data_IF_604611842848
#
_entry.id   IF_604611842848
#
_cell.length_a   1.000
_cell.length_b   1.000
_cell.length_c   1.000
_cell.angle_alpha   90.00
_cell.angle_beta   90.00
_cell.angle_gamma   90.00
#
_symmetry.space_group_name_H-M   'P 1'
#
loop_
_entity.id
_entity.type
_entity.pdbx_description
1 polymer ?
#
# COMPACT_ATOMS: atom_id res chain seq x y z
N UNK A 1 -6.49 11.97 9.52
CA UNK A 1 -6.19 11.99 7.79
C UNK A 1 -6.78 11.13 7.13
N UNK A 2 -7.33 9.48 7.78
CA UNK A 2 -8.36 8.57 7.31
C UNK A 2 -9.54 9.05 6.75
N UNK A 3 -10.26 10.01 7.06
CA UNK A 3 -12.00 10.51 6.48
C UNK A 3 -11.48 11.24 5.50
N UNK A 4 -10.46 12.16 5.85
CA UNK A 4 -10.16 13.10 4.35
C UNK A 4 -9.70 12.41 3.17
N UNK A 5 -9.11 11.09 3.31
CA UNK A 5 -8.54 10.26 2.49
C UNK A 5 -9.65 9.71 1.40
N UNK A 6 -11.17 9.59 2.10
CA UNK A 6 -12.54 9.32 1.22
C UNK A 6 -13.17 11.14 0.93
N UNK A 7 -12.56 12.41 0.73
CA UNK A 7 -13.34 13.31 0.72
C UNK A 7 -13.38 13.39 -0.78
N UNK A 8 -14.69 13.78 -1.06
CA UNK A 8 -15.23 14.22 -2.89
C UNK A 8 -13.98 15.10 -3.36
N UNK A 9 -13.23 15.83 -2.74
CA UNK A 9 -12.42 16.69 -2.97
C UNK A 9 -10.87 16.07 -3.43
N UNK A 10 -10.24 16.19 -4.70
CA UNK A 10 -9.28 15.61 -4.46
C UNK A 10 -7.61 16.15 -3.83
N UNK A 11 -8.34 17.58 -3.69
CA UNK A 11 -6.86 18.21 -3.18
C UNK A 11 -6.94 17.40 -1.01
N UNK A 12 -7.94 17.30 -0.58
CA UNK A 12 -8.35 17.25 0.65
C UNK A 12 -7.43 15.79 0.40
N UNK A 13 -7.92 14.60 -0.57
CA UNK A 13 -7.13 13.23 -0.77
C UNK A 13 -5.55 12.95 -0.63
N UNK A 14 -5.29 14.04 -1.44
CA UNK A 14 -4.02 14.25 -1.67
C UNK A 14 -3.36 14.84 -0.98
N UNK A 15 -3.73 16.02 -0.19
CA UNK A 15 -3.02 16.25 0.97
C UNK A 15 -2.85 15.42 2.58
N UNK A 16 -3.88 14.78 2.43
CA UNK A 16 -4.42 14.04 3.40
C UNK A 16 -3.05 12.31 3.14
N UNK A 17 -3.21 12.17 2.11
CA UNK A 17 -2.04 10.93 1.50
C UNK A 17 -0.86 11.46 1.79
N UNK A 18 -0.47 12.23 1.37
CA UNK A 18 0.96 13.03 1.72
C UNK A 18 1.31 13.23 3.11
N UNK A 19 0.27 13.70 3.88
CA UNK A 19 0.55 14.11 5.42
C UNK A 19 0.91 12.30 5.76
N UNK A 20 -0.17 11.13 5.62
CA UNK A 20 0.49 9.70 5.62
C UNK A 20 1.96 9.20 5.52
N UNK A 21 1.85 9.75 3.57
CA UNK A 21 3.03 9.22 3.60
C UNK A 21 4.57 9.71 4.40
N UNK A 22 4.32 10.63 4.98
CA UNK A 22 5.31 11.53 5.41
C UNK A 22 5.60 11.33 7.31
N UNK A 23 4.01 10.69 7.28
CA UNK A 23 4.38 10.38 8.90
C UNK A 23 5.06 9.04 8.90
N UNK A 24 4.55 7.98 7.89
CA UNK A 24 5.19 6.48 7.32
C UNK A 24 6.37 6.39 7.13
N UNK A 25 6.85 6.98 6.76
CA UNK A 25 8.76 7.31 6.64
C UNK A 25 9.35 7.75 7.96
N UNK A 26 8.60 8.34 8.61
CA UNK A 26 9.55 8.25 10.51
C UNK A 26 9.73 7.29 10.66
N UNK A 27 10.84 7.01 11.05
CA UNK A 27 11.37 5.82 12.78
C UNK A 27 10.64 5.69 13.87
N UNK A 28 9.75 6.59 14.22
CA UNK A 28 9.65 6.79 15.27
C UNK A 28 7.90 6.52 15.05
N UNK A 29 7.04 6.33 13.53
CA UNK A 29 5.38 6.21 13.93
C UNK A 29 5.45 4.57 14.79
N UNK A 30 4.41 4.05 15.23
CA UNK A 30 4.25 2.70 15.17
C UNK A 30 2.68 2.92 14.93
N UNK A 31 2.60 1.78 14.37
CA UNK A 31 0.65 1.73 14.17
C UNK A 31 0.50 0.04 15.62
N UNK A 32 -0.38 0.36 15.89
CA UNK A 32 -1.45 -0.94 16.75
C UNK A 32 -1.83 -1.59 15.61
N UNK A 33 -2.80 -2.63 15.64
CA UNK A 33 -3.26 -3.58 14.90
C UNK A 33 -4.50 -3.18 14.31
N UNK A 34 -5.00 -2.35 15.27
CA UNK A 34 -6.37 -1.60 14.30
C UNK A 34 -6.36 -0.69 13.38
N UNK A 35 -5.10 0.08 13.72
CA UNK A 35 -4.39 1.77 12.63
C UNK A 35 -3.72 0.46 11.96
N UNK A 36 -3.26 -0.34 11.45
CA UNK A 36 -2.15 -1.09 10.14
C UNK A 36 -3.72 -1.51 9.56
N UNK A 37 -4.57 -2.41 10.11
CA UNK A 37 -5.91 -2.45 9.42
C UNK A 37 -6.43 -1.59 8.32
N UNK A 38 -6.62 -0.19 9.08
CA UNK A 38 -7.36 0.91 8.51
C UNK A 38 -6.72 1.72 7.33
N UNK A 39 -5.22 1.70 8.02
CA UNK A 39 -4.45 2.37 7.01
C UNK A 39 -3.98 1.70 5.96
N UNK A 40 -3.44 0.06 6.18
CA UNK A 40 -3.52 -1.00 4.73
C UNK A 40 -4.82 -0.79 3.77
N UNK A 41 -5.99 -0.77 4.60
CA UNK A 41 -7.35 -0.78 3.74
C UNK A 41 -7.52 0.67 2.94
N UNK A 42 -6.86 1.57 3.41
CA UNK A 42 -7.48 2.50 3.15
C UNK A 42 -6.38 3.31 1.67
N UNK A 43 -5.16 2.98 1.77
CA UNK A 43 -3.77 3.21 0.88
C UNK A 43 -4.87 1.74 -0.24
N UNK A 44 -5.43 0.59 -0.14
CA UNK A 44 -5.24 -0.48 -1.19
C UNK A 44 -6.31 0.06 -1.86
N UNK A 45 -7.62 0.94 -1.06
CA UNK A 45 -8.99 1.66 -1.73
C UNK A 45 -8.67 2.77 -2.96
N UNK A 46 -6.94 3.76 -2.37
CA UNK A 46 -6.95 4.62 -2.66
C UNK A 46 -5.68 4.45 -4.39
N UNK A 47 -5.56 3.20 -4.28
CA UNK A 47 -5.51 2.46 -5.59
C UNK A 47 -6.47 2.37 -6.87
N UNK A 48 -7.55 2.57 -6.41
CA UNK A 48 -8.53 3.02 -7.65
C UNK A 48 -9.68 4.34 -7.33
N UNK A 49 -8.59 4.82 -7.07
CA UNK A 49 -9.10 6.94 -7.01
C UNK A 49 -9.34 7.05 -8.24
N UNK A 50 -9.90 7.83 -8.64
CA UNK A 50 -10.49 8.58 -9.82
C UNK A 50 -9.28 9.77 -10.16
N UNK A 51 -8.61 9.81 -9.37
CA UNK A 51 -7.39 11.31 -9.34
C UNK A 51 -6.09 10.31 -9.67
N UNK A 52 -5.30 10.48 -10.77
CA UNK A 52 -4.08 9.54 -10.94
C UNK A 52 -2.93 10.09 -10.13
N UNK A 53 -3.25 11.01 -9.79
CA UNK A 53 -2.17 11.66 -8.84
C UNK A 53 -2.17 11.87 -7.29
N UNK A 54 -3.21 10.92 -6.55
CA UNK A 54 -3.54 10.40 -5.54
C UNK A 54 -3.60 8.95 -5.48
N UNK A 55 -3.85 8.02 -6.75
CA UNK A 55 -3.19 6.93 -7.12
C UNK A 55 -1.51 6.45 -6.78
N UNK A 56 -1.04 7.48 -7.80
CA UNK A 56 0.58 7.59 -7.67
C UNK A 56 0.83 8.03 -6.25
N UNK A 57 0.45 8.46 -5.36
CA UNK A 57 1.06 8.70 -4.45
C UNK A 57 0.47 7.46 -3.25
N UNK A 58 -0.92 7.02 -3.83
CA UNK A 58 -1.28 5.60 -2.87
C UNK A 58 -0.25 4.63 -2.75
N UNK A 59 0.61 3.89 -4.23
CA UNK A 59 1.28 3.20 -4.31
C UNK A 59 2.60 3.52 -3.81
N UNK A 60 3.16 5.12 -3.88
CA UNK A 60 4.35 5.56 -3.17
C UNK A 60 4.43 4.96 -1.45
N UNK A 61 3.06 4.91 -0.88
CA UNK A 61 2.84 5.00 0.31
C UNK A 61 2.95 3.05 0.53
N UNK A 62 2.94 2.80 -0.03
CA UNK A 62 2.96 1.28 0.11
C UNK A 62 4.42 0.91 0.03
N UNK A 63 5.27 1.31 -0.23
CA UNK A 63 6.55 1.17 0.34
C UNK A 63 6.90 1.56 1.47
N UNK A 64 7.53 2.34 2.12
CA UNK A 64 7.21 2.77 3.42
C UNK A 64 6.37 1.78 4.39
N UNK A 65 5.13 1.29 3.87
CA UNK A 65 4.01 0.83 4.54
C UNK A 65 4.41 -0.14 5.05
N UNK A 66 4.81 -1.13 4.09
CA UNK A 66 5.11 -2.38 4.20
C UNK A 66 6.00 -2.77 5.27
N UNK A 67 7.08 -2.02 5.80
CA UNK A 67 8.01 -1.74 6.67
C UNK A 67 7.50 -1.54 7.88
N UNK A 68 6.21 -0.62 8.55
CA UNK A 68 5.83 -0.51 9.57
C UNK A 68 5.25 -1.00 9.82
N UNK A 69 4.08 -2.74 9.30
CA UNK A 69 2.95 -3.42 9.77
C UNK A 69 3.89 -4.61 9.73
N UNK A 70 2.71 -5.06 10.24
CA UNK A 70 2.82 -6.96 10.55
C UNK A 70 2.79 -7.59 9.38
N UNK A 71 3.57 -8.88 9.12
CA UNK A 71 3.60 -9.55 8.25
C UNK A 71 2.00 -9.93 7.48
N UNK A 72 1.48 -10.39 8.39
CA UNK A 72 -0.35 -10.99 7.79
C UNK A 72 -0.49 -9.64 7.09
N UNK A 73 -0.81 -8.39 7.16
CA UNK A 73 -1.20 -7.29 6.67
C UNK A 73 -0.38 -7.12 5.11
N UNK A 74 1.04 -7.35 5.32
CA UNK A 74 2.14 -7.78 4.26
C UNK A 74 1.53 -8.63 3.09
N UNK A 75 1.05 -9.26 3.63
CA UNK A 75 0.19 -10.51 2.89
C UNK A 75 -1.17 -10.12 2.49
N UNK A 76 -1.79 -9.26 3.26
CA UNK A 76 -2.87 -8.77 2.66
C UNK A 76 -2.63 -7.47 1.28
N UNK A 77 -1.57 -7.03 1.65
CA UNK A 77 -1.17 -6.47 0.34
C UNK A 77 -0.85 -6.74 -1.03
N UNK A 78 -0.23 -7.71 -0.70
CA UNK A 78 0.25 -8.61 -1.96
C UNK A 78 -0.61 -9.44 -2.61
N UNK A 79 -1.60 -10.15 -1.89
CA UNK A 79 -2.60 -10.85 -1.99
C UNK A 79 -4.02 -9.96 -3.02
N UNK A 80 -4.23 -8.59 -2.76
CA UNK A 80 -5.01 -7.61 -2.95
C UNK A 80 -4.20 -6.84 -4.26
N UNK A 81 -2.54 -6.48 -4.25
CA UNK A 81 -2.22 -6.69 -5.61
C UNK A 81 -2.54 -7.20 -6.99
N UNK A 82 -2.19 -8.56 -6.19
CA UNK A 82 -2.08 -9.48 -7.31
C UNK A 82 -3.10 -9.73 -8.18
N UNK A 83 -4.53 -9.90 -7.36
CA UNK A 83 -5.70 -10.09 -7.16
C UNK A 83 -6.33 -8.81 -8.62
N UNK A 84 -6.23 -7.56 -8.29
CA UNK A 84 -5.88 -6.49 -9.12
C UNK A 84 -5.19 -6.48 -10.32
N UNK A 85 -4.14 -6.95 -10.15
CA UNK A 85 -3.86 -7.46 -11.70
C UNK A 85 -4.55 -7.92 -13.02
N UNK A 86 -5.17 -9.00 -12.31
CA UNK A 86 -6.46 -9.56 -12.53
C UNK A 86 -7.79 -8.93 -13.34
N UNK A 87 -7.82 -8.09 -13.03
CA UNK A 87 -8.48 -6.70 -12.77
C UNK A 87 -9.00 -6.50 -14.58
N UNK A 88 -10.67 -6.02 -15.33
CA UNK A 88 -11.12 -5.75 -16.02
C UNK A 88 -10.16 -4.61 -16.64
N UNK A 89 -10.22 -3.36 -15.59
CA UNK A 89 -9.73 -2.16 -15.42
C UNK A 89 -8.33 -2.18 -15.63
N UNK A 90 -7.97 -2.02 -17.15
CA UNK A 90 -6.46 -1.53 -17.36
C UNK A 90 -5.92 -0.84 -16.30
N UNK A 91 -6.42 0.39 -16.15
CA UNK A 91 -5.60 1.57 -14.92
C UNK A 91 -5.43 0.85 -13.89
N UNK A 92 -6.41 -0.19 -13.17
CA UNK A 92 -5.88 -0.97 -11.81
C UNK A 92 -4.79 -2.04 -12.32
N UNK A 93 -4.69 -2.68 -12.56
CA UNK A 93 -3.42 -3.50 -13.31
C UNK A 93 -2.24 -2.81 -13.38
N UNK A 94 -2.22 -2.11 -14.02
CA UNK A 94 -1.22 -0.90 -14.21
C UNK A 94 -0.86 -0.65 -13.09
N UNK A 95 -1.61 0.00 -12.26
CA UNK A 95 -0.91 1.20 -10.96
C UNK A 95 -0.83 -0.27 -9.98
N UNK A 96 -1.62 -1.77 -9.89
CA UNK A 96 -1.45 -2.49 -8.79
C UNK A 96 0.06 -3.27 -9.84
N UNK A 97 0.37 -3.38 -10.67
CA UNK A 97 1.53 -4.13 -10.99
C UNK A 97 2.70 -3.17 -10.53
N UNK A 98 2.91 -1.60 -10.70
CA UNK A 98 4.14 -0.86 -10.11
C UNK A 98 3.73 -1.40 -8.74
N UNK A 99 2.77 -1.01 -7.89
CA UNK A 99 2.49 -1.32 -6.24
C UNK A 99 3.31 -2.32 -5.73
N UNK A 100 2.94 -3.77 -6.55
CA UNK A 100 4.01 -4.56 -6.42
C UNK A 100 4.86 -4.57 -6.87
N UNK A 101 5.53 -4.21 -7.47
CA UNK A 101 7.09 -4.11 -7.89
C UNK A 101 7.48 -3.05 -6.33
N UNK A 102 6.89 -2.30 -6.71
CA UNK A 102 7.42 -1.13 -5.40
C UNK A 102 7.55 -2.13 -3.98
N UNK A 103 6.66 -2.90 -3.37
CA UNK A 103 5.94 -4.25 -2.23
C UNK A 103 8.01 -5.19 -2.09
N UNK A 104 7.81 -5.35 -3.51
CA UNK A 104 8.68 -6.12 -3.91
C UNK A 104 10.23 -5.87 -3.43
N UNK A 105 10.52 -4.21 -3.75
CA UNK A 105 11.70 -3.73 -3.92
C UNK A 105 12.10 -3.20 -2.32
N UNK A 106 11.14 -3.31 -1.24
CA UNK A 106 11.15 -2.79 0.19
C UNK A 106 11.27 -3.79 1.31
N UNK A 107 11.06 -5.17 0.33
CA UNK A 107 11.26 -6.64 1.14
C UNK A 107 12.56 -6.60 1.13
N UNK A 108 12.95 -7.33 2.65
CA UNK A 108 14.71 -7.27 2.38
C UNK A 108 15.11 -8.54 1.16
N UNK A 109 16.07 -8.58 0.67
CA UNK A 109 16.66 -9.30 0.04
C UNK A 109 16.56 -10.57 0.29
N UNK A 110 16.12 -11.93 -0.76
CA UNK A 110 15.74 -13.23 0.08
C UNK A 110 17.02 -14.02 0.34
N UNK A 111 17.50 -13.97 1.51
CA UNK A 111 18.71 -14.47 2.39
C UNK A 111 18.75 -15.48 1.63
N UNK A 112 19.87 -16.00 1.04
CA UNK A 112 20.27 -17.24 0.36
C UNK A 112 20.48 -18.33 0.78
N UNK A 113 18.96 -18.91 1.46
CA UNK A 113 18.46 -20.05 2.51
C UNK A 113 17.26 -20.28 3.54
N UNK A 114 16.73 -19.54 3.05
CA UNK A 114 15.05 -19.68 4.06
C UNK A 114 13.73 -19.70 3.54
N UNK A 115 13.19 -21.12 3.20
CA UNK A 115 12.34 -21.76 3.05
C UNK A 115 10.87 -20.62 2.69
N UNK A 116 10.92 -20.05 1.63
CA UNK A 116 8.96 -19.54 0.93
C UNK A 116 8.75 -21.24 0.25
N UNK A 117 9.42 -21.93 0.29
CA UNK A 117 9.37 -23.16 -0.85
C UNK A 117 8.67 -24.43 -0.05
N UNK A 118 7.98 -23.75 1.53
CA UNK A 118 7.03 -25.53 2.29
C UNK A 118 5.76 -24.35 2.75
N UNK A 119 4.46 -24.88 2.09
CA UNK A 119 3.67 -25.31 2.26
C UNK A 119 2.60 -24.89 1.26
N UNK A 120 2.24 -26.25 0.38
CA UNK A 120 1.20 -26.48 -0.12
C UNK A 120 0.60 -25.86 -1.44
#
# INVERSE_FOLDING_TARGET
>A
LLEKMTSSDKDFRFMATNDLMTELQKDSIKLDDDSERKVVKMILKLLEDKNGEVQNLAVKCLGPLVSKVKEYQVETIVDTLCTNMLSDKEQLRDISSIGLKTVIGELPPASSGSALAANV
#
